data_IF_506310329045
#
_entry.id   IF_506310329045
#
_cell.length_a   1.000
_cell.length_b   1.000
_cell.length_c   1.000
_cell.angle_alpha   90.00
_cell.angle_beta   90.00
_cell.angle_gamma   90.00
#
_symmetry.space_group_name_H-M   'P 1'
#
loop_
_entity.id
_entity.type
_entity.pdbx_description
1 polymer ?
#
# COMPACT_ATOMS: atom_id res chain seq x y z
N UNK A 1 16.33 36.89 5.85
CA UNK A 1 15.00 35.77 6.29
C UNK A 1 14.83 35.33 7.90
N UNK A 2 13.46 35.54 8.02
CA UNK A 2 13.11 34.96 9.11
C UNK A 2 11.66 34.41 9.15
N UNK A 3 11.42 33.50 10.37
CA UNK A 3 9.89 32.75 10.43
C UNK A 3 8.85 33.45 9.83
N UNK A 4 7.79 32.60 9.30
CA UNK A 4 6.30 33.52 8.97
C UNK A 4 7.05 34.65 7.69
N UNK A 5 7.69 34.28 6.88
CA UNK A 5 8.00 35.44 5.62
C UNK A 5 7.97 34.52 4.48
N UNK A 6 7.35 35.11 3.33
CA UNK A 6 7.29 34.68 2.03
C UNK A 6 9.05 35.00 1.31
N UNK A 7 9.65 33.66 1.14
CA UNK A 7 10.38 33.52 0.44
C UNK A 7 10.26 33.44 -1.58
N UNK A 8 10.71 34.23 -2.39
CA UNK A 8 10.25 33.93 -3.77
C UNK A 8 11.65 33.84 -4.48
N UNK A 9 12.35 32.70 -4.94
CA UNK A 9 13.24 31.89 -5.53
C UNK A 9 12.66 31.35 -7.17
N UNK A 10 13.58 31.72 -7.93
CA UNK A 10 13.13 31.36 -9.39
C UNK A 10 11.47 31.37 -9.68
N UNK A 11 10.63 32.25 -9.38
CA UNK A 11 9.55 31.99 -8.96
C UNK A 11 8.28 31.70 -8.66
N UNK A 12 9.38 30.69 -7.61
CA UNK A 12 8.72 30.02 -6.85
C UNK A 12 8.43 31.05 -5.17
N UNK A 13 6.89 30.99 -4.73
CA UNK A 13 6.89 31.50 -3.06
C UNK A 13 6.97 30.41 -2.08
N UNK A 14 8.06 30.04 -1.30
CA UNK A 14 7.89 29.43 -0.09
C UNK A 14 8.07 30.35 1.06
N UNK A 15 6.61 29.89 2.13
CA UNK A 15 6.78 30.13 3.40
C UNK A 15 7.38 29.42 3.95
N UNK A 16 8.17 30.80 4.81
CA UNK A 16 9.28 30.31 6.14
C UNK A 16 8.45 29.45 7.53
N UNK A 17 7.79 27.92 7.75
CA UNK A 17 7.41 28.04 8.97
C UNK A 17 8.29 27.70 10.03
N UNK A 18 9.57 27.28 9.95
CA UNK A 18 10.26 26.81 11.12
C UNK A 18 11.89 26.66 10.34
N UNK A 19 12.90 26.77 11.51
CA UNK A 19 13.93 26.23 11.11
C UNK A 19 14.65 25.18 12.11
N UNK A 20 15.55 24.07 11.96
CA UNK A 20 16.71 23.39 13.03
C UNK A 20 17.32 24.47 14.20
N UNK A 21 17.81 23.92 15.12
CA UNK A 21 18.27 24.26 16.37
C UNK A 21 19.46 25.05 15.69
N UNK A 22 20.30 24.34 14.64
CA UNK A 22 21.46 24.76 14.49
C UNK A 22 21.35 26.40 13.97
N UNK A 23 20.35 26.37 12.82
CA UNK A 23 20.39 27.84 12.56
C UNK A 23 19.68 29.01 13.37
N UNK A 24 18.96 28.63 14.64
CA UNK A 24 18.51 28.86 15.21
C UNK A 24 19.44 29.67 16.24
N UNK A 25 20.63 28.87 16.84
CA UNK A 25 21.42 29.22 17.30
C UNK A 25 21.96 30.53 16.72
N UNK A 26 22.69 30.13 15.24
CA UNK A 26 23.40 31.00 14.31
C UNK A 26 22.90 32.61 14.12
N UNK A 27 21.16 32.09 13.93
CA UNK A 27 20.90 33.97 13.95
C UNK A 27 20.31 34.29 15.25
N UNK A 28 20.52 33.69 15.76
CA UNK A 28 20.78 34.47 17.64
C UNK A 28 21.86 34.67 17.94
N UNK A 29 22.77 34.24 17.62
CA UNK A 29 24.85 35.23 17.50
C UNK A 29 24.77 35.70 16.74
N UNK A 30 24.37 36.06 15.73
CA UNK A 30 24.41 36.75 14.47
C UNK A 30 23.43 38.64 14.95
N UNK A 31 22.52 37.83 16.02
CA UNK A 31 21.82 39.68 16.54
C UNK A 31 20.38 39.20 15.70
N UNK A 32 19.82 38.38 15.42
CA UNK A 32 18.87 38.25 14.38
C UNK A 32 17.75 37.67 15.23
N UNK A 33 16.66 38.62 15.99
CA UNK A 33 15.41 37.31 16.62
C UNK A 33 14.78 37.25 15.22
N UNK A 34 14.34 35.66 15.61
CA UNK A 34 13.62 35.16 15.23
C UNK A 34 12.21 35.06 15.64
N UNK A 35 11.05 35.26 14.60
CA UNK A 35 9.90 35.10 15.08
C UNK A 35 9.34 34.07 15.86
N UNK A 36 8.22 33.92 16.14
CA UNK A 36 7.63 32.13 16.72
C UNK A 36 7.77 31.57 15.57
N UNK A 37 7.57 30.09 15.37
CA UNK A 37 7.61 29.05 14.68
C UNK A 37 5.34 28.80 14.19
N UNK A 38 5.94 29.41 12.85
CA UNK A 38 4.31 28.37 12.50
C UNK A 38 3.86 27.23 12.34
N UNK A 39 3.29 26.56 12.53
CA UNK A 39 2.24 25.07 12.41
C UNK A 39 2.49 24.53 10.74
N UNK A 40 3.60 23.85 10.64
CA UNK A 40 3.49 23.48 9.22
C UNK A 40 1.48 23.38 8.38
N UNK A 41 1.10 23.09 7.34
CA UNK A 41 0.15 23.47 6.88
C UNK A 41 -0.72 21.60 6.88
N UNK A 42 -1.58 21.32 7.48
CA UNK A 42 -1.80 19.99 6.97
C UNK A 42 -2.25 19.60 5.66
N UNK A 43 -1.54 18.84 5.47
CA UNK A 43 -1.60 18.09 4.09
C UNK A 43 -2.98 16.93 3.81
N UNK A 44 -3.93 17.44 3.13
CA UNK A 44 -4.99 16.88 2.71
C UNK A 44 -4.82 15.04 2.25
N UNK A 45 -3.71 15.26 1.59
CA UNK A 45 -3.24 13.91 1.28
C UNK A 45 -3.12 12.60 2.35
N UNK A 46 -2.02 13.40 3.38
CA UNK A 46 -1.44 12.33 4.16
C UNK A 46 -2.50 12.45 5.18
N UNK A 47 -3.38 13.07 5.50
CA UNK A 47 -4.64 13.17 6.21
C UNK A 47 -5.76 11.98 5.98
N UNK A 48 -5.97 12.15 4.32
CA UNK A 48 -6.76 10.69 3.80
C UNK A 48 -5.95 9.63 3.98
N UNK A 49 -4.67 9.64 3.97
CA UNK A 49 -4.13 8.07 3.69
C UNK A 49 -3.70 7.55 5.23
N UNK A 50 -4.19 8.45 6.54
CA UNK A 50 -3.48 8.05 7.62
C UNK A 50 -5.12 6.91 8.32
N UNK A 51 -6.70 7.41 7.65
CA UNK A 51 -7.50 6.77 7.74
C UNK A 51 -7.52 5.87 6.87
N UNK A 52 -6.69 4.60 7.12
CA UNK A 52 -6.55 3.04 6.48
C UNK A 52 -7.44 2.93 6.06
N UNK A 53 -7.70 2.20 4.78
CA UNK A 53 -8.59 1.25 4.15
C UNK A 53 -8.82 0.34 5.23
N UNK A 54 -9.61 -0.01 5.92
CA UNK A 54 -10.30 -1.76 6.63
C UNK A 54 -9.38 -2.61 6.45
N UNK A 55 -8.59 -3.40 7.30
CA UNK A 55 -7.74 -4.27 7.49
C UNK A 55 -8.17 -5.00 6.30
N UNK A 56 -7.40 -5.75 5.24
CA UNK A 56 -7.86 -6.48 3.99
C UNK A 56 -7.44 -7.88 4.90
N UNK A 57 -8.88 -8.34 5.37
CA UNK A 57 -9.44 -9.75 6.00
C UNK A 57 -9.34 -10.10 4.54
N UNK A 58 -7.84 -11.04 4.24
CA UNK A 58 -7.70 -12.07 3.62
C UNK A 58 -7.84 -13.14 4.37
N UNK A 59 -9.24 -14.30 4.00
CA UNK A 59 -9.57 -15.27 4.06
C UNK A 59 -8.24 -15.90 4.12
N UNK A 60 -7.83 -16.72 5.16
CA UNK A 60 -6.57 -18.04 5.01
C UNK A 60 -6.90 -18.11 3.98
N UNK A 61 -5.64 -18.41 2.86
CA UNK A 61 -5.99 -19.15 2.07
C UNK A 61 -6.00 -20.54 2.06
N UNK A 62 -6.67 -21.67 1.59
CA UNK A 62 -6.99 -23.06 1.39
C UNK A 62 -5.72 -23.56 1.80
N UNK A 63 -5.23 -25.31 2.38
CA UNK A 63 -3.66 -25.37 2.48
C UNK A 63 -3.51 -25.96 1.43
N UNK A 64 -3.52 -25.38 0.26
CA UNK A 64 -3.55 -26.42 -1.20
C UNK A 64 -2.47 -27.04 -1.14
N UNK A 65 -0.87 -26.63 -0.17
CA UNK A 65 -0.17 -27.67 0.16
C UNK A 65 -0.05 -28.42 0.40
N UNK A 66 -0.40 -28.65 1.77
CA UNK A 66 -0.70 -29.61 2.23
C UNK A 66 -1.95 -30.96 1.75
N UNK A 67 -2.46 -30.37 1.03
CA UNK A 67 -3.57 -30.93 0.05
C UNK A 67 -2.88 -31.89 -1.13
N UNK A 68 -2.16 -31.18 -1.18
CA UNK A 68 -0.94 -31.37 -2.65
C UNK A 68 -0.24 -33.27 -2.18
N UNK A 69 0.54 -32.23 -1.13
CA UNK A 69 1.39 -33.47 -0.73
C UNK A 69 1.11 -34.66 0.31
N UNK A 70 -0.45 -34.38 0.60
CA UNK A 70 -1.29 -35.36 1.39
C UNK A 70 -1.69 -36.88 0.17
N UNK A 71 -2.19 -35.91 -1.17
CA UNK A 71 -2.72 -37.14 -2.26
C UNK A 71 -1.68 -36.97 -2.94
N UNK A 72 0.00 -36.75 -3.16
CA UNK A 72 1.19 -37.04 -3.77
C UNK A 72 0.83 -38.51 -4.24
N UNK A 73 0.97 -38.95 -5.25
CA UNK A 73 0.94 -40.35 -5.75
C UNK A 73 -0.82 -40.85 -5.97
N UNK A 74 -1.57 -40.65 -5.03
CA UNK A 74 -2.91 -41.11 -5.23
C UNK A 74 -3.76 -40.53 -6.36
N UNK A 75 -3.52 -42.16 -7.53
CA UNK A 75 -4.45 -41.96 -8.67
C UNK A 75 -6.03 -42.61 -8.67
N UNK A 76 -6.54 -42.12 -8.45
CA UNK A 76 -8.09 -43.19 -8.77
C UNK A 76 -8.38 -43.57 -10.04
N UNK A 77 -8.36 -44.89 -10.44
CA UNK A 77 -8.81 -45.54 -11.64
C UNK A 77 -10.08 -46.66 -11.35
N UNK A 78 -10.45 -46.10 -12.32
CA UNK A 78 -12.08 -46.70 -12.62
C UNK A 78 -11.77 -47.13 -14.29
N UNK A 79 -12.64 -48.24 -14.48
CA UNK A 79 -12.71 -48.63 -15.36
C UNK A 79 -13.91 -48.16 -15.87
N UNK A 80 -14.45 -48.13 -16.64
CA UNK A 80 -16.05 -46.94 -17.14
C UNK A 80 -16.36 -48.25 -18.49
N UNK A 81 -17.46 -48.52 -18.77
CA UNK A 81 -17.90 -49.03 -19.88
C UNK A 81 -19.51 -47.83 -20.73
N UNK A 82 -18.90 -47.31 -21.51
CA UNK A 82 -19.62 -46.67 -22.58
C UNK A 82 -20.94 -47.37 -22.89
N UNK A 83 -21.79 -47.32 -22.29
CA UNK A 83 -23.20 -48.27 -23.20
C UNK A 83 -23.84 -46.59 -23.88
N UNK A 84 -23.89 -47.56 -25.61
CA UNK A 84 -24.36 -46.62 -25.96
C UNK A 84 -26.15 -47.00 -26.59
N UNK A 85 -26.74 -47.95 -25.82
CA UNK A 85 -28.26 -48.59 -25.82
C UNK A 85 -29.13 -47.74 -26.34
N UNK A 86 -28.95 -46.00 -26.72
CA UNK A 86 -29.69 -45.20 -26.71
C UNK A 86 -29.61 -44.89 -28.19
N UNK A 87 -28.36 -45.64 -28.73
CA UNK A 87 -28.48 -45.08 -30.56
C UNK A 87 -28.95 -46.29 -31.44
N UNK A 88 -30.03 -46.03 -32.20
CA UNK A 88 -30.69 -47.20 -32.56
C UNK A 88 -29.77 -47.90 -33.97
N UNK A 89 -28.68 -47.65 -34.00
CA UNK A 89 -27.40 -47.54 -34.86
C UNK A 89 -26.30 -47.80 -34.80
N UNK A 90 -25.53 -48.87 -34.18
CA UNK A 90 -24.25 -49.18 -33.63
C UNK A 90 -24.75 -50.89 -33.55
N UNK A 91 -23.74 -51.87 -34.05
CA UNK A 91 -23.74 -53.35 -33.96
C UNK A 91 -22.24 -53.05 -32.64
N UNK A 92 -22.02 -54.37 -31.55
CA UNK A 92 -21.23 -54.11 -30.64
C UNK A 92 -19.90 -55.07 -31.48
N UNK A 93 -19.07 -54.37 -30.85
CA UNK A 93 -17.23 -55.19 -30.97
C UNK A 93 -16.60 -54.75 -29.52
#
# INVERSE_FOLDING_TARGET
FNLGIDLEVYGWKYHLTHCDTFTKDFMEHEGIVLNEPEPMPEDPYIKHRQLSPPPRITSPTPDITHRFLTMDLKVLRFYALYDKSDTPYEDPR
#
